data_IF_659309618850
#
_entry.id   IF_659309618850
#
_cell.length_a   1.000
_cell.length_b   1.000
_cell.length_c   1.000
_cell.angle_alpha   90.00
_cell.angle_beta   90.00
_cell.angle_gamma   90.00
#
_symmetry.space_group_name_H-M   'P 1'
#
loop_
_entity.id
_entity.type
_entity.pdbx_description
1 polymer ?
#
# COMPACT_ATOMS: atom_id res chain seq x y z
N UNK A 1 -18.67 -27.69 5.85
CA UNK A 1 -19.52 -28.71 5.24
C UNK A 1 -19.19 -28.88 3.94
N UNK A 2 -18.93 -29.68 3.33
CA UNK A 2 -18.55 -30.06 2.02
C UNK A 2 -20.34 -29.81 1.75
N UNK A 3 -20.67 -29.11 0.50
CA UNK A 3 -22.09 -29.44 -0.02
C UNK A 3 -21.75 -30.38 -1.18
N UNK A 4 -22.58 -31.33 -0.27
CA UNK A 4 -23.10 -32.47 -1.04
C UNK A 4 -23.47 -32.74 -2.33
N UNK A 5 -24.09 -32.00 -2.72
CA UNK A 5 -24.86 -31.47 -4.23
C UNK A 5 -24.11 -30.28 -4.90
N UNK A 6 -22.93 -29.86 -5.28
CA UNK A 6 -22.41 -29.18 -5.95
C UNK A 6 -21.94 -29.76 -7.66
N UNK A 7 -22.60 -29.32 -8.62
CA UNK A 7 -22.14 -29.85 -10.04
C UNK A 7 -21.71 -28.42 -10.62
N UNK A 8 -20.63 -29.22 -11.00
CA UNK A 8 -20.33 -28.32 -12.44
C UNK A 8 -20.63 -28.47 -13.93
N UNK A 9 -20.91 -28.15 -15.06
CA UNK A 9 -20.72 -28.63 -16.49
C UNK A 9 -20.01 -27.28 -17.32
N UNK A 10 -19.56 -27.73 -18.44
CA UNK A 10 -18.52 -26.50 -18.97
C UNK A 10 -19.38 -27.50 -20.93
N UNK A 11 -19.66 -25.81 -21.22
CA UNK A 11 -20.34 -26.47 -22.48
C UNK A 11 -20.15 -24.38 -23.22
N UNK A 12 -19.39 -24.69 -24.85
CA UNK A 12 -19.20 -23.49 -25.71
C UNK A 12 -18.72 -22.30 -24.79
N UNK A 13 -17.70 -22.53 -23.68
CA UNK A 13 -16.79 -21.86 -23.47
C UNK A 13 -17.28 -20.98 -21.83
N UNK A 14 -18.62 -21.45 -21.15
CA UNK A 14 -19.15 -21.24 -20.32
C UNK A 14 -19.13 -22.47 -19.15
N UNK A 15 -18.91 -21.73 -17.88
CA UNK A 15 -18.45 -23.04 -17.01
C UNK A 15 -20.11 -22.64 -16.10
N UNK A 16 -21.11 -23.48 -16.21
CA UNK A 16 -22.06 -23.73 -15.22
C UNK A 16 -21.82 -24.18 -14.12
N UNK A 17 -21.96 -23.13 -12.27
CA UNK A 17 -21.90 -23.80 -11.25
C UNK A 17 -23.34 -23.64 -11.07
N UNK A 18 -24.00 -25.25 -10.27
CA UNK A 18 -24.89 -24.90 -9.59
C UNK A 18 -25.12 -25.75 -8.35
N UNK A 19 -25.73 -25.13 -7.05
CA UNK A 19 -25.54 -25.62 -6.18
C UNK A 19 -27.00 -25.77 -5.70
N UNK A 20 -27.39 -26.95 -5.42
CA UNK A 20 -29.08 -27.00 -4.61
C UNK A 20 -28.90 -27.15 -3.55
N UNK A 21 -30.06 -26.01 -2.78
CA UNK A 21 -30.52 -25.33 -1.42
C UNK A 21 -31.00 -26.25 -0.72
N UNK A 22 -31.44 -25.99 0.23
CA UNK A 22 -32.28 -26.94 0.79
C UNK A 22 -33.94 -26.51 0.80
N UNK A 23 -34.88 -26.73 1.38
CA UNK A 23 -36.42 -26.14 0.83
C UNK A 23 -36.53 -25.38 2.02
N UNK A 24 -35.85 -24.89 2.73
CA UNK A 24 -36.14 -23.67 3.96
C UNK A 24 -35.88 -22.42 3.18
N UNK A 25 -36.42 -21.12 3.36
CA UNK A 25 -36.63 -19.85 2.63
C UNK A 25 -35.19 -19.51 3.09
N UNK A 26 -34.78 -19.52 4.62
CA UNK A 26 -33.48 -19.08 5.28
C UNK A 26 -32.04 -20.23 4.82
N UNK A 27 -32.14 -20.78 3.75
CA UNK A 27 -30.73 -21.56 3.40
C UNK A 27 -29.80 -21.05 2.23
N UNK A 28 -28.66 -20.36 2.84
CA UNK A 28 -27.87 -19.60 1.67
C UNK A 28 -26.59 -20.69 1.14
N UNK A 29 -26.36 -20.27 0.27
CA UNK A 29 -25.22 -21.18 -0.48
C UNK A 29 -24.06 -20.11 -0.32
N UNK A 30 -23.21 -20.20 -0.38
CA UNK A 30 -21.68 -19.52 -0.45
C UNK A 30 -20.88 -20.00 -1.81
N UNK A 31 -20.70 -19.52 -2.97
CA UNK A 31 -20.34 -19.48 -4.16
C UNK A 31 -18.38 -19.25 -3.70
N UNK A 32 -17.75 -19.23 -4.01
CA UNK A 32 -16.22 -19.03 -3.59
C UNK A 32 -15.15 -18.83 -5.05
N UNK A 33 -15.13 -18.09 -5.85
CA UNK A 33 -14.57 -17.87 -7.02
C UNK A 33 -13.00 -18.08 -6.21
N UNK A 34 -11.84 -18.03 -7.09
CA UNK A 34 -10.57 -17.99 -6.54
C UNK A 34 -9.89 -17.85 -8.00
N UNK A 35 -8.89 -16.52 -8.26
CA UNK A 35 -8.00 -16.46 -9.42
C UNK A 35 -6.66 -15.97 -9.04
N UNK A 36 -5.72 -16.97 -9.47
CA UNK A 36 -4.19 -16.83 -9.05
C UNK A 36 -3.51 -16.30 -10.40
N UNK A 37 -2.83 -15.56 -10.62
CA UNK A 37 -1.94 -15.40 -11.87
C UNK A 37 -0.62 -16.31 -11.89
N UNK A 38 -0.52 -16.92 -11.00
CA UNK A 38 0.61 -18.00 -11.00
C UNK A 38 1.43 -17.55 -10.55
N UNK A 39 2.19 -16.29 -10.70
CA UNK A 39 3.20 -15.78 -10.44
C UNK A 39 2.76 -14.16 -9.33
N UNK A 40 3.87 -14.21 -8.73
CA UNK A 40 3.80 -12.90 -7.77
C UNK A 40 4.61 -11.48 -8.67
N UNK A 41 4.89 -10.70 -7.72
CA UNK A 41 5.75 -9.41 -8.43
C UNK A 41 7.27 -10.28 -8.82
N UNK A 42 7.85 -9.92 -9.92
CA UNK A 42 8.83 -9.25 -10.76
C UNK A 42 9.71 -8.57 -9.99
N UNK A 43 10.40 -8.53 -8.99
CA UNK A 43 11.38 -7.59 -8.54
C UNK A 43 12.82 -8.03 -8.83
N UNK A 44 13.48 -7.10 -9.23
CA UNK A 44 15.28 -7.27 -9.60
C UNK A 44 15.71 -8.43 -9.82
N UNK A 45 14.86 -9.37 -10.52
CA UNK A 45 15.11 -10.27 -11.02
C UNK A 45 14.63 -11.55 -9.92
N UNK A 46 14.10 -11.20 -9.08
CA UNK A 46 13.49 -11.98 -8.35
C UNK A 46 11.84 -12.45 -8.46
N UNK A 47 10.83 -13.59 -8.09
CA UNK A 47 9.27 -13.51 -8.05
C UNK A 47 9.46 -13.42 -6.62
N UNK A 48 8.31 -12.14 -6.13
CA UNK A 48 8.22 -11.77 -4.86
C UNK A 48 6.71 -12.86 -4.51
N UNK A 49 6.13 -13.63 -3.63
CA UNK A 49 5.00 -14.47 -3.36
C UNK A 49 4.24 -13.44 -2.93
N UNK A 50 2.86 -13.64 -3.41
CA UNK A 50 1.66 -12.74 -2.61
C UNK A 50 1.73 -13.43 -1.09
N UNK A 51 1.48 -12.39 -0.09
CA UNK A 51 0.99 -12.81 1.24
C UNK A 51 0.99 -13.89 1.74
N UNK A 52 -0.79 -14.31 1.15
CA UNK A 52 -1.02 -15.34 1.70
C UNK A 52 -0.17 -16.90 1.23
N UNK A 53 0.75 -16.70 0.25
CA UNK A 53 1.77 -17.92 0.17
C UNK A 53 3.06 -17.48 -0.23
N UNK A 54 3.37 -16.59 0.92
CA UNK A 54 4.51 -16.01 1.17
C UNK A 54 5.86 -17.24 0.76
N UNK A 55 5.71 -18.57 0.94
CA UNK A 55 6.50 -19.26 0.99
C UNK A 55 6.25 -19.90 -0.70
N UNK A 56 5.61 -19.93 -0.88
CA UNK A 56 5.55 -20.20 -2.55
C UNK A 56 4.76 -21.87 -2.86
N UNK A 57 4.48 -21.89 -1.77
CA UNK A 57 4.24 -23.68 -1.80
C UNK A 57 2.88 -24.24 -1.82
N UNK A 58 1.69 -22.95 -1.61
CA UNK A 58 0.54 -23.41 -1.24
C UNK A 58 -0.16 -22.75 -2.89
N UNK A 59 -1.32 -23.64 -3.06
CA UNK A 59 -1.88 -23.79 -4.53
C UNK A 59 -3.17 -22.60 -4.14
N UNK A 60 -3.44 -22.36 -5.27
CA UNK A 60 -5.57 -21.77 -5.00
C UNK A 60 -6.05 -22.43 -4.02
N UNK A 61 -6.17 -23.30 -4.72
CA UNK A 61 -7.12 -24.59 -3.82
C UNK A 61 -7.45 -24.17 -2.05
N UNK A 62 -5.63 -24.49 -1.79
CA UNK A 62 -5.54 -24.35 -0.06
C UNK A 62 -6.53 -22.78 0.15
N UNK A 63 -6.32 -21.95 -0.28
CA UNK A 63 -6.82 -20.47 -0.18
C UNK A 63 -8.18 -20.45 -0.33
N UNK A 64 -8.47 -21.65 -1.03
CA UNK A 64 -10.46 -21.62 -1.25
C UNK A 64 -10.71 -22.80 -0.03
N UNK A 65 -10.05 -23.80 0.17
CA UNK A 65 -10.32 -24.72 1.06
C UNK A 65 -10.32 -23.73 2.79
N UNK A 66 -9.22 -22.90 2.61
CA UNK A 66 -9.04 -22.28 3.90
C UNK A 66 -10.39 -21.39 4.26
N UNK A 67 -10.65 -20.40 3.54
CA UNK A 67 -11.79 -19.59 2.93
C UNK A 67 -12.94 -19.97 3.44
N UNK A 68 -13.48 -21.25 3.14
CA UNK A 68 -14.42 -22.35 3.23
C UNK A 68 -14.64 -22.79 4.20
N UNK A 69 -13.56 -23.33 4.82
CA UNK A 69 -13.63 -23.71 6.29
C UNK A 69 -13.83 -22.62 7.48
N UNK A 70 -13.10 -21.52 7.25
CA UNK A 70 -13.57 -20.18 7.79
C UNK A 70 -14.08 -19.25 7.92
N UNK A 71 -15.11 -19.50 6.79
CA UNK A 71 -16.03 -18.23 5.70
C UNK A 71 -17.05 -17.47 7.51
N UNK A 72 -17.66 -18.03 8.11
CA UNK A 72 -18.22 -17.73 9.22
C UNK A 72 -17.17 -16.57 9.75
N UNK A 73 -16.20 -17.28 10.20
CA UNK A 73 -15.48 -16.52 11.27
C UNK A 73 -14.74 -15.14 10.20
N UNK A 74 -14.11 -15.09 9.51
CA UNK A 74 -13.98 -14.37 8.23
C UNK A 74 -14.92 -12.91 8.21
N UNK A 75 -16.13 -13.29 7.93
CA UNK A 75 -17.37 -12.65 7.64
C UNK A 75 -17.48 -11.77 9.04
N UNK A 76 -17.25 -12.34 10.17
CA UNK A 76 -17.20 -12.00 11.52
C UNK A 76 -16.65 -10.47 11.56
N UNK A 77 -15.34 -11.20 11.21
CA UNK A 77 -13.90 -9.86 11.21
C UNK A 77 -13.91 -9.21 10.39
N UNK A 78 -14.82 -9.30 9.00
CA UNK A 78 -15.05 -7.79 7.97
C UNK A 78 -16.10 -7.17 8.53
N UNK A 79 -17.57 -7.84 9.22
CA UNK A 79 -17.86 -6.94 10.22
C UNK A 79 -17.88 -6.02 11.23
N UNK A 80 -16.99 -6.77 11.87
CA UNK A 80 -16.33 -5.85 12.89
C UNK A 80 -15.12 -4.69 12.23
N UNK A 81 -14.48 -5.03 11.58
CA UNK A 81 -13.48 -4.16 10.59
C UNK A 81 -14.68 -2.86 10.09
N UNK A 82 -15.83 -2.97 9.32
CA UNK A 82 -16.72 -2.25 8.87
C UNK A 82 -17.02 -1.42 9.86
N UNK A 83 -17.79 -1.99 11.52
CA UNK A 83 -17.98 -0.98 12.37
C UNK A 83 -17.34 -0.38 12.94
N UNK A 84 -15.78 -0.43 12.67
CA UNK A 84 -14.63 -0.01 13.35
C UNK A 84 -14.38 1.10 12.12
N UNK A 85 -14.49 0.87 11.48
CA UNK A 85 -14.67 2.42 10.00
C UNK A 85 -15.79 3.25 10.29
N UNK A 86 -16.64 2.60 10.62
CA UNK A 86 -17.73 3.48 10.78
C UNK A 86 -17.83 4.46 11.72
N UNK A 87 -17.39 3.78 12.92
CA UNK A 87 -17.24 4.56 14.27
C UNK A 87 -16.29 5.74 14.21
N UNK A 88 -15.29 5.31 13.48
CA UNK A 88 -14.07 6.60 13.12
C UNK A 88 -14.58 7.37 12.19
N UNK A 89 -15.19 7.44 10.84
CA UNK A 89 -15.63 8.12 9.80
C UNK A 89 -16.37 8.91 10.44
N UNK A 90 -17.46 8.37 12.10
CA UNK A 90 -18.76 9.32 12.24
C UNK A 90 -18.20 10.54 13.71
N UNK A 91 -16.68 9.96 13.81
CA UNK A 91 -16.42 10.61 14.76
C UNK A 91 -15.75 12.16 14.32
N UNK A 92 -15.83 12.12 13.05
CA UNK A 92 -15.32 13.34 12.06
C UNK A 92 -16.27 14.25 11.93
N UNK A 93 -17.66 14.05 12.73
CA UNK A 93 -18.57 14.87 12.39
C UNK A 93 -19.22 15.41 11.02
N UNK A 94 -18.46 15.02 9.93
CA UNK A 94 -18.86 15.40 8.57
C UNK A 94 -19.29 14.40 7.70
N UNK A 95 -20.62 14.46 7.40
CA UNK A 95 -21.35 13.13 7.07
C UNK A 95 -20.41 12.33 5.29
N UNK A 96 -20.03 13.63 4.68
CA UNK A 96 -19.37 13.73 3.31
C UNK A 96 -18.31 13.16 3.54
N UNK A 97 -17.00 13.77 4.66
CA UNK A 97 -15.60 13.05 5.01
C UNK A 97 -15.85 11.60 5.28
N UNK A 98 -16.84 11.25 6.34
CA UNK A 98 -17.29 10.07 6.99
C UNK A 98 -17.34 8.51 5.57
N UNK A 99 -18.30 9.63 4.54
CA UNK A 99 -18.44 8.22 3.44
C UNK A 99 -17.39 8.03 2.56
N UNK A 100 -16.61 9.32 2.46
CA UNK A 100 -15.30 9.13 1.62
C UNK A 100 -14.32 8.40 2.12
N UNK A 101 -14.02 8.56 3.31
CA UNK A 101 -13.07 7.77 4.35
C UNK A 101 -13.72 6.20 3.96
N UNK A 102 -14.81 5.67 3.80
CA UNK A 102 -15.09 4.39 4.03
C UNK A 102 -14.84 4.17 2.77
N UNK A 103 -14.97 4.80 1.52
CA UNK A 103 -14.86 4.52 0.10
C UNK A 103 -13.48 4.29 -0.30
N UNK A 104 -12.86 5.14 0.31
CA UNK A 104 -11.12 5.11 0.01
C UNK A 104 -10.39 4.24 0.76
N UNK A 105 -10.92 3.66 1.78
CA UNK A 105 -10.51 2.50 2.26
C UNK A 105 -10.72 0.94 1.68
N UNK A 106 -11.74 0.85 0.95
CA UNK A 106 -12.29 0.02 0.28
C UNK A 106 -11.83 -0.33 -0.83
N UNK A 107 -11.69 1.34 -1.46
CA UNK A 107 -10.54 1.32 -2.69
C UNK A 107 -9.38 0.88 -2.75
N UNK A 108 -8.75 1.33 -1.30
CA UNK A 108 -7.36 0.74 -1.14
C UNK A 108 -7.23 -0.84 -1.40
N UNK A 109 -8.28 -1.55 -0.33
CA UNK A 109 -8.33 -2.86 -0.28
C UNK A 109 -8.29 -3.56 -1.58
N UNK A 110 -9.11 -3.09 -2.59
CA UNK A 110 -9.51 -3.97 -4.07
C UNK A 110 -8.62 -3.77 -4.73
N UNK A 111 -7.35 -2.31 -4.84
CA UNK A 111 -6.68 -1.88 -5.34
C UNK A 111 -5.06 -2.43 -5.49
N UNK A 112 -4.46 -2.64 -4.01
CA UNK A 112 -3.65 -2.73 -3.42
C UNK A 112 -3.30 -4.73 -3.20
N UNK A 113 -2.18 -4.83 -3.46
CA UNK A 113 -1.53 -5.98 -3.57
C UNK A 113 -0.51 -6.50 -2.09
N UNK A 114 -0.45 -7.45 -1.53
CA UNK A 114 0.93 -7.58 -0.36
C UNK A 114 1.56 -9.03 -0.73
N UNK A 115 2.97 -8.70 -0.98
CA UNK A 115 3.70 -9.62 -1.36
C UNK A 115 4.71 -9.37 -0.31
N UNK A 116 5.28 -10.63 -0.02
CA UNK A 116 6.69 -10.48 1.27
C UNK A 116 7.91 -10.44 -0.11
N UNK A 117 8.50 -9.31 0.19
CA UNK A 117 10.78 -9.36 0.13
C UNK A 117 10.96 -10.30 0.44
N UNK A 118 12.16 -10.82 -0.15
CA UNK A 118 13.03 -12.37 0.41
C UNK A 118 13.90 -11.88 2.00
N UNK A 119 14.30 -10.21 2.05
CA UNK A 119 13.94 -9.69 3.68
C UNK A 119 13.32 -10.06 4.61
N UNK A 120 12.24 -10.76 3.80
CA UNK A 120 10.67 -10.97 5.07
C UNK A 120 9.87 -9.52 5.06
N UNK A 121 10.13 -8.54 4.47
CA UNK A 121 9.32 -6.96 4.41
C UNK A 121 8.35 -7.48 4.00
N UNK A 122 7.10 -6.63 4.40
CA UNK A 122 5.92 -6.83 3.68
C UNK A 122 5.56 -5.28 2.46
N UNK A 123 5.81 -5.64 1.11
CA UNK A 123 5.80 -5.06 0.29
C UNK A 123 3.85 -4.49 0.05
N UNK A 124 3.27 -3.38 0.16
CA UNK A 124 1.66 -3.18 -0.50
C UNK A 124 1.94 -2.43 -1.58
N UNK A 125 1.35 -2.05 -2.74
CA UNK A 125 1.14 -1.50 -4.00
C UNK A 125 -0.15 -1.70 -4.85
N UNK A 126 -0.19 -0.96 -5.87
CA UNK A 126 -1.67 -1.17 -6.28
C UNK A 126 -1.02 -1.06 -8.08
N UNK A 127 -1.09 -0.86 -8.95
CA UNK A 127 -0.97 -1.26 -10.59
C UNK A 127 0.75 -0.97 -10.57
N UNK A 128 1.31 -0.20 -9.79
CA UNK A 128 2.50 0.23 -9.59
C UNK A 128 3.39 -0.10 -8.73
N UNK A 129 4.82 -0.25 -8.13
CA UNK A 129 5.16 -0.79 -7.38
C UNK A 129 5.85 0.64 -7.00
N UNK A 130 5.84 0.91 -5.53
CA UNK A 130 6.42 2.61 -4.95
C UNK A 130 6.49 3.22 -5.34
N UNK A 131 4.65 3.61 -5.87
CA UNK A 131 4.42 5.11 -6.22
C UNK A 131 3.96 5.51 -5.10
N UNK A 132 5.14 6.51 -4.57
CA UNK A 132 5.22 7.41 -3.61
C UNK A 132 4.26 8.74 -3.56
N UNK A 133 3.58 8.99 -4.78
CA UNK A 133 1.97 9.74 -4.83
C UNK A 133 1.53 9.50 -4.89
N UNK A 134 0.93 8.02 -4.99
CA UNK A 134 -0.47 7.24 -4.45
C UNK A 134 -0.23 7.07 -2.83
N UNK A 135 0.98 6.55 -2.48
CA UNK A 135 1.30 6.03 -1.16
C UNK A 135 0.88 7.26 -0.11
N UNK A 136 1.13 8.28 -0.50
CA UNK A 136 0.90 9.66 0.01
C UNK A 136 -0.75 10.28 -0.12
N UNK A 137 -1.38 9.73 -1.00
CA UNK A 137 -2.85 9.96 -1.27
C UNK A 137 -3.37 8.70 -0.68
N UNK A 138 -3.16 7.82 -0.20
CA UNK A 138 -3.65 6.91 1.00
C UNK A 138 -3.45 6.99 1.89
N UNK A 139 -2.34 7.84 2.44
CA UNK A 139 -1.82 7.87 4.18
C UNK A 139 -2.49 7.94 5.09
N UNK A 140 -3.59 9.30 4.84
CA UNK A 140 -4.35 9.73 5.97
C UNK A 140 -5.27 8.78 6.44
N UNK A 141 -5.56 7.45 5.59
CA UNK A 141 -6.72 6.60 5.34
C UNK A 141 -5.86 5.12 6.21
N UNK A 142 -4.62 5.16 5.98
CA UNK A 142 -3.91 4.50 7.06
C UNK A 142 -3.65 4.82 8.32
N UNK A 143 -3.22 5.75 8.39
CA UNK A 143 -2.86 6.28 9.62
C UNK A 143 -4.14 6.81 10.48
N UNK A 144 -4.85 7.23 10.11
CA UNK A 144 -6.46 6.86 10.82
C UNK A 144 -6.73 5.47 11.25
N UNK A 145 -6.56 4.54 10.42
CA UNK A 145 -6.57 3.16 11.15
C UNK A 145 -5.39 2.10 11.69
N UNK A 146 -4.66 3.33 11.88
CA UNK A 146 -3.65 2.74 12.82
C UNK A 146 -2.55 1.43 12.41
N UNK A 147 -2.69 2.32 10.92
CA UNK A 147 -2.13 0.35 9.95
C UNK A 147 -0.82 0.93 9.18
N UNK A 148 0.10 0.98 10.35
CA UNK A 148 1.58 1.63 9.92
C UNK A 148 2.35 0.58 9.22
N UNK A 149 1.64 -0.84 9.70
CA UNK A 149 2.75 -1.70 9.01
C UNK A 149 2.31 -1.92 7.52
N UNK A 150 0.97 -1.58 6.95
CA UNK A 150 1.23 -1.00 5.62
C UNK A 150 1.51 0.10 4.82
N UNK A 151 1.51 1.01 5.57
CA UNK A 151 2.14 2.32 5.82
C UNK A 151 3.79 2.43 5.26
N UNK A 152 4.69 1.43 6.06
CA UNK A 152 5.72 1.28 5.75
C UNK A 152 5.86 0.09 4.95
N UNK A 153 5.00 -1.01 4.52
CA UNK A 153 5.16 -1.86 3.63
C UNK A 153 4.86 -1.28 1.82
N UNK A 154 4.49 0.07 1.91
CA UNK A 154 4.38 1.31 0.75
C UNK A 154 5.44 1.59 0.64
N UNK A 155 6.36 2.01 1.49
CA UNK A 155 7.34 3.09 1.20
C UNK A 155 9.08 1.74 1.19
N UNK A 156 9.04 1.00 1.88
CA UNK A 156 9.79 0.23 1.90
C UNK A 156 10.57 -0.09 0.72
N UNK A 157 9.80 -0.57 -0.34
CA UNK A 157 10.11 -0.59 -2.02
C UNK A 157 10.72 0.65 -2.32
N UNK A 158 10.71 1.77 -1.82
CA UNK A 158 11.47 2.79 -2.01
C UNK A 158 13.04 2.96 -1.44
N UNK A 159 13.13 2.80 0.09
CA UNK A 159 14.61 2.63 0.43
C UNK A 159 14.92 1.54 -0.08
N UNK A 160 14.96 0.31 0.02
CA UNK A 160 15.19 -1.13 -1.08
C UNK A 160 16.15 -0.69 -2.24
N UNK A 161 15.01 0.08 -2.88
CA UNK A 161 15.66 0.32 -4.61
C UNK A 161 16.73 1.25 -4.08
N UNK A 162 16.58 2.38 -3.17
CA UNK A 162 17.73 3.31 -2.84
C UNK A 162 19.44 2.87 -2.39
N UNK A 163 18.78 2.13 -1.40
CA UNK A 163 19.64 1.28 -0.59
C UNK A 163 20.67 0.69 -1.79
N UNK A 164 20.18 0.03 -2.21
CA UNK A 164 20.91 -1.25 -3.11
C UNK A 164 21.20 -0.75 -4.73
N UNK A 165 21.62 0.81 -4.11
CA UNK A 165 22.04 1.77 -5.59
C UNK A 165 21.96 1.29 -7.00
N UNK A 166 20.21 0.95 -7.34
CA UNK A 166 19.44 1.04 -8.24
C UNK A 166 18.59 2.53 -8.56
N UNK A 167 18.69 3.32 -7.49
CA UNK A 167 18.65 4.46 -7.92
C UNK A 167 19.75 5.60 -7.01
N UNK A 168 20.72 6.18 -8.38
CA UNK A 168 21.49 7.03 -7.61
C UNK A 168 21.35 8.40 -7.43
N UNK A 169 20.09 8.89 -7.50
CA UNK A 169 19.81 10.36 -7.67
C UNK A 169 19.81 10.98 -6.11
N UNK A 170 19.78 12.07 -5.46
CA UNK A 170 19.73 12.73 -4.64
C UNK A 170 18.18 13.04 -3.50
N UNK A 171 16.70 12.73 -4.92
CA UNK A 171 15.46 11.91 -4.24
C UNK A 171 14.93 10.77 -4.82
N UNK A 172 14.06 10.19 -4.02
CA UNK A 172 13.60 9.53 -4.03
C UNK A 172 12.57 9.00 -5.81
N UNK A 173 12.80 7.83 -6.11
CA UNK A 173 12.02 7.72 -7.31
C UNK A 173 10.69 7.81 -7.32
N UNK A 174 9.39 8.05 -8.47
CA UNK A 174 8.51 8.41 -8.90
C UNK A 174 7.54 7.20 -8.29
N UNK A 175 8.13 5.96 -9.09
CA UNK A 175 7.47 4.86 -8.92
C UNK A 175 8.96 3.55 -9.15
N UNK A 176 8.77 2.44 -9.22
CA UNK A 176 10.00 1.36 -9.36
C UNK A 176 9.23 0.31 -10.32
N UNK A 177 8.19 0.60 -11.15
CA UNK A 177 7.90 -0.31 -12.09
C UNK A 177 6.08 -0.40 -12.47
N UNK A 178 5.79 -1.68 -13.44
CA UNK A 178 4.18 -1.61 -13.10
C UNK A 178 3.97 -3.40 -13.07
N UNK A 179 3.58 -3.71 -12.01
CA UNK A 179 3.19 -4.70 -11.83
C UNK A 179 2.77 -5.39 -13.25
N UNK A 180 2.86 -6.63 -13.57
CA UNK A 180 3.72 -7.62 -12.78
C UNK A 180 5.46 -7.43 -12.74
N UNK A 181 6.28 -6.81 -13.42
CA UNK A 181 7.68 -6.64 -13.80
C UNK A 181 7.58 -5.34 -13.06
N UNK A 182 8.49 -5.20 -11.89
CA UNK A 182 8.72 -4.16 -11.26
C UNK A 182 10.07 -3.89 -11.46
N UNK A 183 10.79 -3.58 -12.31
CA UNK A 183 12.60 -3.33 -12.31
C UNK A 183 13.32 -2.00 -12.37
N UNK A 184 12.29 -0.81 -12.49
CA UNK A 184 12.44 0.17 -12.85
C UNK A 184 11.83 1.11 -13.26
N UNK A 185 12.08 2.87 -12.75
CA UNK A 185 10.78 3.82 -13.15
C UNK A 185 10.04 3.95 -14.29
N UNK A 186 8.42 3.87 -14.22
CA UNK A 186 8.30 4.15 -15.45
C UNK A 186 7.53 5.40 -15.90
N UNK A 187 7.42 6.01 -15.16
CA UNK A 187 6.80 7.52 -15.00
C UNK A 187 8.23 7.95 -15.86
N UNK A 188 7.94 8.92 -16.82
CA UNK A 188 8.66 9.77 -17.74
C UNK A 188 9.32 11.03 -16.57
N UNK A 189 8.84 11.90 -15.94
CA UNK A 189 8.88 12.55 -15.00
C UNK A 189 9.11 11.96 -13.89
N UNK A 190 10.45 12.14 -13.32
CA UNK A 190 10.63 12.58 -11.53
C UNK A 190 9.38 12.50 -10.60
N UNK A 191 9.62 14.15 -10.67
CA UNK A 191 8.07 14.69 -9.78
C UNK A 191 9.45 15.22 -8.44
N UNK A 192 10.19 15.31 -8.23
CA UNK A 192 11.37 14.79 -7.63
C UNK A 192 11.37 15.91 -6.21
N UNK A 193 11.00 17.02 -6.00
CA UNK A 193 10.69 17.75 -4.83
C UNK A 193 9.07 17.37 -4.38
N UNK A 194 8.34 16.89 -5.20
CA UNK A 194 7.19 16.27 -4.38
C UNK A 194 7.49 14.69 -3.79
N UNK A 195 8.08 13.92 -4.46
CA UNK A 195 8.36 13.18 -4.02
C UNK A 195 9.17 12.73 -2.79
N UNK A 196 10.43 13.65 -2.65
CA UNK A 196 11.16 14.03 -1.17
C UNK A 196 10.77 14.27 0.02
N UNK A 197 9.79 15.64 -0.58
CA UNK A 197 8.39 16.18 0.60
C UNK A 197 7.41 15.06 1.07
N UNK A 198 7.26 14.21 0.02
CA UNK A 198 5.89 13.06 0.71
C UNK A 198 6.49 12.05 1.23
N UNK A 199 8.14 11.72 1.05
CA UNK A 199 8.71 10.41 1.67
C UNK A 199 8.99 11.01 3.29
N UNK A 200 9.46 12.35 3.28
CA UNK A 200 9.67 12.93 4.77
C UNK A 200 8.10 13.21 5.31
N UNK A 201 7.30 13.88 4.74
CA UNK A 201 6.02 13.93 5.40
C UNK A 201 5.66 12.38 5.77
N UNK A 202 5.46 11.54 4.71
CA UNK A 202 4.57 9.92 5.08
C UNK A 202 6.13 9.52 6.67
N UNK A 203 7.19 9.41 6.54
CA UNK A 203 8.20 8.97 7.37
C UNK A 203 7.90 9.72 8.89
N UNK A 204 8.02 10.70 8.76
CA UNK A 204 7.61 11.87 10.10
C UNK A 204 6.53 11.27 10.98
N UNK A 205 4.85 11.18 10.04
CA UNK A 205 3.62 10.89 10.79
C UNK A 205 3.63 9.22 11.20
N UNK A 206 4.82 8.39 10.27
CA UNK A 206 4.82 6.83 10.87
C UNK A 206 5.51 7.53 12.63
N UNK A 207 6.71 7.87 12.47
CA UNK A 207 7.22 8.07 13.73
C UNK A 207 6.22 8.73 15.01
N UNK A 208 5.68 9.74 14.30
CA UNK A 208 4.34 10.18 15.32
C UNK A 208 3.76 9.22 16.02
N UNK A 209 3.35 8.45 14.97
CA UNK A 209 2.18 7.58 15.32
C UNK A 209 2.54 6.59 16.49
N UNK A 210 3.88 6.16 16.30
CA UNK A 210 4.19 4.65 16.78
C UNK A 210 4.94 5.42 17.85
N UNK A 211 5.42 6.21 17.91
CA UNK A 211 6.38 6.75 18.82
C UNK A 211 7.51 6.12 19.08
N UNK A 212 8.31 5.91 18.13
CA UNK A 212 9.21 4.88 17.85
C UNK A 212 10.11 5.60 16.47
N UNK A 213 11.33 5.93 16.75
CA UNK A 213 11.90 6.13 15.68
C UNK A 213 13.51 5.04 14.92
N UNK A 214 12.94 4.04 15.60
CA UNK A 214 13.81 2.85 14.61
C UNK A 214 13.33 2.88 13.33
N UNK A 215 11.90 2.59 12.87
CA UNK A 215 12.35 2.92 11.30
C UNK A 215 13.10 4.15 10.51
N UNK A 216 12.79 5.42 11.08
CA UNK A 216 13.23 6.12 10.55
C UNK A 216 14.72 6.43 10.65
N UNK A 217 15.17 5.84 11.21
CA UNK A 217 17.25 5.63 12.14
C UNK A 217 17.81 4.97 10.80
N UNK A 218 16.82 3.26 10.65
CA UNK A 218 17.62 2.60 9.76
C UNK A 218 17.47 3.24 8.20
N UNK A 219 17.11 4.26 7.92
CA UNK A 219 16.87 4.66 6.36
C UNK A 219 16.98 6.30 6.46
N UNK A 220 17.78 6.53 7.75
CA UNK A 220 18.38 7.82 8.09
C UNK A 220 19.32 8.92 7.05
N UNK A 221 20.14 7.75 6.42
CA UNK A 221 21.05 8.64 5.57
C UNK A 221 20.68 8.79 4.31
N UNK A 222 19.23 8.34 3.40
CA UNK A 222 18.17 8.87 2.78
C UNK A 222 17.68 10.12 3.26
N UNK A 223 16.98 9.62 4.41
CA UNK A 223 15.95 11.00 4.64
C UNK A 223 16.64 12.26 4.63
N UNK A 224 17.90 12.38 5.07
CA UNK A 224 18.97 13.37 5.15
C UNK A 224 19.13 13.60 3.81
N UNK A 225 19.53 12.72 2.72
CA UNK A 225 19.86 13.19 1.40
C UNK A 225 18.66 14.00 0.43
N UNK A 226 17.33 13.22 0.80
CA UNK A 226 16.31 13.85 0.51
C UNK A 226 15.79 15.66 0.97
N UNK A 227 15.88 15.51 2.17
CA UNK A 227 16.29 16.66 2.88
C UNK A 227 17.20 17.81 2.53
N UNK A 228 18.85 17.45 2.29
CA UNK A 228 19.25 18.17 1.44
C UNK A 228 19.52 18.71 0.29
N UNK A 229 18.55 17.89 -0.70
CA UNK A 229 17.64 17.98 -2.22
C UNK A 229 17.09 19.12 -1.63
N UNK A 230 15.51 19.03 -0.94
CA UNK A 230 14.94 20.10 -1.21
C UNK A 230 15.54 21.53 -0.44
N UNK A 231 16.48 21.53 0.58
CA UNK A 231 17.40 22.57 0.92
C UNK A 231 17.38 23.37 -0.02
N UNK A 232 18.78 22.57 -0.66
CA UNK A 232 19.09 22.68 -2.49
C UNK A 232 18.65 23.70 -3.07
N UNK A 233 17.09 23.25 -3.54
CA UNK A 233 16.27 23.89 -4.22
C UNK A 233 15.30 25.01 -3.63
N UNK A 234 15.75 25.07 -2.06
CA UNK A 234 15.07 26.54 -1.72
C UNK A 234 15.80 27.41 -1.79
N UNK A 235 17.35 27.20 -1.64
CA UNK A 235 18.19 27.68 -1.47
C UNK A 235 18.33 28.59 -2.94
N UNK A 236 18.43 27.82 -3.95
CA UNK A 236 18.92 28.08 -5.21
C UNK A 236 17.77 28.93 -6.15
N UNK A 237 15.67 28.68 -5.33
CA UNK A 237 14.87 29.44 -5.83
C UNK A 237 14.31 29.10 -7.56
N UNK A 238 15.01 27.59 -7.38
CA UNK A 238 15.21 27.19 -8.97
C UNK A 238 13.89 25.50 -8.69
N UNK A 239 12.50 25.60 -9.33
CA UNK A 239 11.61 24.58 -9.02
C UNK A 239 11.99 23.79 -10.19
N UNK A 240 11.94 22.66 -10.87
CA UNK A 240 11.52 22.57 -11.62
C UNK A 240 10.22 21.89 -11.93
N UNK A 241 9.26 22.76 -13.08
CA UNK A 241 7.71 22.33 -12.89
C UNK A 241 7.76 21.33 -14.01
N UNK A 242 7.63 20.15 -13.12
CA UNK A 242 7.24 18.75 -13.75
C UNK A 242 5.93 18.64 -13.41
N UNK A 243 5.24 18.42 -14.67
CA UNK A 243 3.72 17.94 -14.77
C UNK A 243 2.45 19.27 -14.27
N UNK A 244 2.08 18.75 -13.63
CA UNK A 244 1.00 19.49 -13.02
C UNK A 244 0.71 20.31 -11.79
N UNK A 245 1.99 20.32 -11.24
CA UNK A 245 2.76 21.19 -10.09
C UNK A 245 3.24 22.60 -10.77
N UNK A 246 2.36 23.63 -10.63
CA UNK A 246 3.70 24.63 -10.71
C UNK A 246 4.76 25.03 -9.25
N UNK A 247 5.42 26.42 -10.19
CA UNK A 247 6.28 26.60 -9.17
C UNK A 247 5.91 26.99 -7.79
N UNK A 248 4.90 27.67 -7.67
CA UNK A 248 4.37 27.89 -6.33
C UNK A 248 3.81 26.57 -5.53
N UNK A 249 3.47 25.85 -6.06
CA UNK A 249 2.98 24.41 -5.60
C UNK A 249 4.11 23.35 -4.90
N UNK A 250 5.36 23.65 -5.92
CA UNK A 250 6.64 22.70 -5.57
C UNK A 250 7.51 23.34 -4.76
N UNK A 251 7.21 24.62 -4.14
CA UNK A 251 7.64 25.66 -3.39
C UNK A 251 7.08 25.12 -2.14
N UNK A 252 5.66 25.25 -1.83
CA UNK A 252 5.21 24.48 -0.85
C UNK A 252 5.64 23.14 -0.63
N UNK A 253 5.42 22.39 -1.62
CA UNK A 253 5.81 21.52 -1.17
C UNK A 253 7.09 20.84 -0.58
N UNK A 254 8.36 21.64 -0.85
CA UNK A 254 9.41 21.57 -0.74
C UNK A 254 9.43 21.88 1.02
N UNK A 255 8.82 23.48 1.10
CA UNK A 255 8.63 24.06 2.39
C UNK A 255 7.97 22.75 3.92
N UNK A 256 7.44 21.92 3.34
CA UNK A 256 6.08 21.25 3.73
C UNK A 256 7.04 19.71 4.35
N UNK A 257 8.29 19.31 3.73
CA UNK A 257 9.12 18.36 3.54
C UNK A 257 10.29 18.99 4.25
N UNK A 258 10.86 20.20 4.85
CA UNK A 258 11.64 20.52 5.36
C UNK A 258 11.22 20.97 6.76
N UNK A 259 9.60 21.04 6.91
CA UNK A 259 9.28 21.44 8.23
C UNK A 259 9.30 19.64 8.73
N UNK A 260 8.53 18.56 7.99
CA UNK A 260 8.46 17.49 8.19
C UNK A 260 9.81 16.87 8.58
N UNK A 261 11.10 17.01 7.65
CA UNK A 261 12.66 16.97 8.43
C UNK A 261 12.83 17.24 9.52
N UNK A 262 12.38 18.76 9.84
CA UNK A 262 13.02 19.53 11.28
C UNK A 262 12.38 18.69 12.44
N UNK A 263 10.75 18.22 12.22
CA UNK A 263 10.20 17.34 13.65
C UNK A 263 10.87 16.34 13.65
N UNK A 264 11.22 15.32 12.52
CA UNK A 264 12.07 14.06 12.79
C UNK A 264 12.67 14.37 13.71
N UNK A 265 13.79 15.56 13.31
CA UNK A 265 14.85 15.79 14.21
C UNK A 265 15.01 16.05 15.29
N UNK A 266 13.63 16.77 15.61
CA UNK A 266 12.90 17.07 17.35
C UNK A 266 12.55 15.57 17.71
N UNK A 267 12.11 14.87 17.10
CA UNK A 267 11.58 13.59 17.75
C UNK A 267 12.68 12.77 17.68
N UNK A 268 13.86 12.57 16.81
CA UNK A 268 15.71 12.04 17.25
C UNK A 268 16.10 11.99 18.60
N UNK A 269 15.71 14.01 18.79
CA UNK A 269 16.80 14.62 20.02
C UNK A 269 16.13 14.07 21.52
N UNK A 270 14.35 13.75 20.85
CA UNK A 270 13.54 13.61 22.01
C UNK A 270 13.92 11.96 22.77
N UNK A 271 14.37 11.05 21.86
CA UNK A 271 14.37 9.59 22.18
C UNK A 271 16.14 9.20 22.81
#
# INVERSE_FOLDING_TARGET
IAAEETAYSYNEGHVLLSQKLGKNKKDQGVLLFGFNEGKGLQYEGEILHPYWNKDGKRELKDALLFIGDNYKKLMRECDRLDGQLNRRAFQTRIPSFARQMILDYRKFISEHRFVMSQSGDLFCFGDTLANVRESYSNFPILLSLNRMDWMKGLLEPVFEYCENDYWRKSYPPYDIGIYPIANRQVKVDDYAVEMAADMLIMITAIVEAEQDFGYADAHWNLLCLWADYLREKMEKDVYPCEGLLNEDDERVKCVLGLMAYRKLIQLKESV
#
